data_IF_790272509738
#
_entry.id   IF_790272509738
#
_cell.length_a   1.000
_cell.length_b   1.000
_cell.length_c   1.000
_cell.angle_alpha   90.00
_cell.angle_beta   90.00
_cell.angle_gamma   90.00
#
_symmetry.space_group_name_H-M   'P 1'
#
loop_
_entity.id
_entity.type
_entity.pdbx_description
1 polymer ?
#
# COMPACT_ATOMS: atom_id res chain seq x y z
N UNK A 1 -25.04 -16.24 20.84
CA UNK A 1 -23.65 -15.17 20.33
C UNK A 1 -23.80 -14.76 18.69
N UNK A 2 -24.35 -13.15 18.65
CA UNK A 2 -24.49 -12.84 17.43
C UNK A 2 -22.82 -12.69 16.56
N UNK A 3 -22.84 -13.92 16.02
CA UNK A 3 -21.45 -14.52 14.72
C UNK A 3 -20.95 -12.80 14.13
N UNK A 4 -19.93 -12.41 14.43
CA UNK A 4 -19.67 -11.27 13.45
C UNK A 4 -19.51 -11.80 11.77
N UNK A 5 -20.72 -11.30 11.40
CA UNK A 5 -20.82 -11.74 10.09
C UNK A 5 -19.76 -11.45 8.74
N UNK A 6 -19.24 -10.11 9.02
CA UNK A 6 -18.61 -9.02 7.92
C UNK A 6 -17.28 -8.62 8.36
N UNK A 7 -16.43 -8.38 8.27
CA UNK A 7 -15.27 -7.35 8.28
C UNK A 7 -15.07 -6.19 7.24
N UNK A 8 -14.18 -5.42 7.79
CA UNK A 8 -13.80 -4.07 6.95
C UNK A 8 -12.53 -4.50 6.24
N UNK A 9 -12.40 -4.20 4.81
CA UNK A 9 -10.87 -4.09 4.74
C UNK A 9 -10.09 -3.01 3.96
N UNK A 10 -9.56 -2.23 4.11
CA UNK A 10 -8.88 -1.08 3.17
C UNK A 10 -7.90 -1.74 2.59
N UNK A 11 -7.58 -1.58 1.39
CA UNK A 11 -6.76 -3.00 0.46
C UNK A 11 -6.19 -1.67 -0.11
N UNK A 12 -5.03 -0.65 0.77
CA UNK A 12 -3.76 0.00 0.40
C UNK A 12 -3.00 -0.30 -0.75
N UNK A 13 -2.29 0.66 -1.26
CA UNK A 13 -1.21 0.59 -2.18
C UNK A 13 -0.13 0.37 -1.59
N UNK A 14 0.11 0.38 -0.23
CA UNK A 14 1.67 -0.13 0.22
C UNK A 14 1.21 -0.70 1.43
N UNK A 15 0.31 -0.71 2.27
CA UNK A 15 -0.24 -1.02 3.23
C UNK A 15 -1.73 -1.89 3.47
N UNK A 16 -2.10 -2.72 3.97
CA UNK A 16 -3.50 -3.00 4.20
C UNK A 16 -4.10 -3.29 5.40
N UNK A 17 -4.98 -2.57 5.97
CA UNK A 17 -5.69 -2.87 6.80
C UNK A 17 -7.07 -3.33 7.14
N UNK A 18 -7.45 -4.89 8.33
CA UNK A 18 -8.42 -5.25 8.52
C UNK A 18 -9.34 -4.68 10.34
N UNK A 19 -10.40 -4.07 9.91
CA UNK A 19 -11.31 -3.73 11.22
C UNK A 19 -12.50 -4.49 11.43
N UNK A 20 -12.76 -4.82 12.26
CA UNK A 20 -14.34 -5.24 12.64
C UNK A 20 -14.96 -4.45 13.48
N UNK A 21 -16.73 -4.75 13.29
CA UNK A 21 -17.64 -3.75 14.16
C UNK A 21 -18.55 -4.73 14.78
N UNK A 22 -17.78 -5.47 15.86
CA UNK A 22 -19.12 -6.19 16.53
C UNK A 22 -20.34 -5.59 17.11
N UNK A 23 -21.05 -6.23 16.81
CA UNK A 23 -23.10 -6.06 17.47
C UNK A 23 -22.62 -5.82 19.58
N UNK A 24 -22.85 -4.41 19.57
CA UNK A 24 -22.67 -4.27 21.42
C UNK A 24 -21.14 -3.83 21.63
N UNK A 25 -20.36 -3.42 21.06
CA UNK A 25 -18.96 -2.57 21.30
C UNK A 25 -19.24 -0.98 20.55
N UNK A 26 -19.32 -0.15 21.12
CA UNK A 26 -19.44 1.41 20.76
C UNK A 26 -18.43 1.85 19.64
N UNK A 27 -17.01 0.76 19.36
CA UNK A 27 -16.07 1.14 18.61
C UNK A 27 -15.86 0.08 17.50
N UNK A 28 -15.70 0.23 16.29
CA UNK A 28 -14.76 -0.33 15.49
C UNK A 28 -13.57 -0.77 15.97
N UNK A 29 -12.97 -2.01 15.63
CA UNK A 29 -11.40 -2.44 16.50
C UNK A 29 -10.60 -2.84 15.47
N UNK A 30 -10.03 -2.28 15.32
CA UNK A 30 -8.59 -2.15 14.53
C UNK A 30 -7.60 -3.91 14.49
N UNK A 31 -7.95 -5.12 13.61
CA UNK A 31 -6.93 -6.22 13.93
C UNK A 31 -5.98 -6.18 13.79
N UNK A 32 -4.90 -6.09 14.75
CA UNK A 32 -3.45 -6.35 15.10
C UNK A 32 -3.01 -7.78 14.14
N UNK A 33 -1.98 -8.33 13.00
CA UNK A 33 -1.77 -9.25 12.35
C UNK A 33 -0.46 -9.86 13.71
N UNK A 34 0.34 -10.93 12.95
CA UNK A 34 0.51 -11.80 13.91
C UNK A 34 1.79 -11.10 14.44
N UNK A 35 2.82 -10.16 13.75
CA UNK A 35 3.64 -9.37 14.18
C UNK A 35 3.12 -8.19 15.27
N UNK A 36 1.39 -8.33 15.84
CA UNK A 36 1.11 -7.03 16.50
C UNK A 36 1.29 -5.67 15.45
N UNK A 37 1.27 -5.60 14.40
CA UNK A 37 0.91 -4.93 13.61
C UNK A 37 -0.79 -4.67 13.16
N UNK A 38 -1.04 -2.92 13.17
CA UNK A 38 -2.11 -2.87 13.26
C UNK A 38 -2.48 -3.11 11.11
N UNK A 39 -1.35 -2.34 10.99
CA UNK A 39 -1.67 -2.44 8.84
C UNK A 39 -0.07 -3.59 8.51
N UNK A 40 -0.54 -4.22 7.26
CA UNK A 40 0.48 -5.08 7.00
C UNK A 40 0.47 -4.90 5.66
N UNK A 41 1.80 -4.92 5.19
CA UNK A 41 2.48 -4.38 4.23
C UNK A 41 1.46 -4.89 3.20
N UNK A 42 1.69 -4.44 1.86
CA UNK A 42 0.92 -5.54 0.62
C UNK A 42 1.80 -5.64 -0.52
N UNK A 43 2.44 -6.46 0.17
CA UNK A 43 3.77 -7.41 -0.50
C UNK A 43 3.52 -8.88 -0.37
N UNK A 44 3.60 -9.11 -1.59
CA UNK A 44 3.80 -11.00 -1.68
C UNK A 44 5.20 -11.18 -2.40
N UNK A 45 6.13 -12.19 -1.84
CA UNK A 45 6.82 -13.13 -2.68
C UNK A 45 6.90 -14.19 -2.54
N UNK A 46 7.64 -14.35 -3.70
CA UNK A 46 7.69 -16.02 -4.05
C UNK A 46 8.76 -16.50 -3.76
N UNK A 47 9.05 -17.89 -3.13
CA UNK A 47 10.56 -18.55 -2.65
C UNK A 47 10.36 -19.81 -3.29
N UNK A 48 11.38 -20.62 -3.55
CA UNK A 48 11.57 -22.09 -3.99
C UNK A 48 10.46 -23.13 -3.06
N UNK A 49 10.31 -22.87 -2.01
CA UNK A 49 9.87 -23.48 -1.00
C UNK A 49 7.66 -23.00 -0.72
N UNK A 50 7.71 -21.63 -0.97
CA UNK A 50 6.36 -21.07 -0.17
C UNK A 50 6.29 -19.57 -1.04
N UNK A 51 4.78 -19.15 -0.49
CA UNK A 51 4.63 -18.09 -0.43
C UNK A 51 4.24 -16.97 0.01
N UNK A 52 5.10 -15.82 0.73
CA UNK A 52 4.95 -15.41 1.37
C UNK A 52 4.29 -13.79 1.64
N UNK A 53 3.75 -13.19 2.73
CA UNK A 53 2.86 -12.15 2.25
C UNK A 53 2.52 -11.13 3.72
N UNK A 54 2.74 -9.95 3.14
CA UNK A 54 2.90 -8.97 4.40
C UNK A 54 4.37 -8.22 5.14
N UNK A 55 4.15 -8.71 6.56
CA UNK A 55 6.00 -7.67 7.20
C UNK A 55 6.73 -9.60 6.21
N UNK A 56 6.62 -10.67 6.33
CA UNK A 56 7.57 -11.80 6.04
C UNK A 56 8.36 -11.31 4.69
N UNK A 57 7.31 -11.00 3.54
CA UNK A 57 7.42 -10.87 2.34
C UNK A 57 8.13 -9.33 2.14
N UNK A 58 7.48 -8.40 2.75
CA UNK A 58 8.48 -7.25 3.13
C UNK A 58 10.09 -7.30 3.56
N UNK A 59 10.14 -7.65 4.52
CA UNK A 59 11.44 -7.69 4.80
C UNK A 59 12.36 -8.38 4.65
N UNK A 60 12.27 -9.49 3.51
CA UNK A 60 13.36 -10.23 2.55
C UNK A 60 13.41 -9.35 0.90
N UNK A 61 12.51 -8.40 0.88
CA UNK A 61 12.58 -8.04 -0.83
C UNK A 61 14.30 -7.66 -1.05
N UNK A 62 14.98 -7.38 0.13
CA UNK A 62 16.12 -6.91 -0.66
C UNK A 62 17.26 -7.90 -0.93
N UNK A 63 16.68 -9.10 -0.51
CA UNK A 63 17.33 -10.21 -0.77
C UNK A 63 16.83 -11.36 -2.32
N UNK A 64 15.80 -11.00 -2.50
CA UNK A 64 14.97 -11.55 -3.78
C UNK A 64 14.10 -10.07 -4.05
N UNK A 65 14.90 -9.68 -4.44
CA UNK A 65 13.88 -8.67 -5.46
C UNK A 65 12.72 -8.95 -6.25
N UNK A 66 13.30 -9.28 -7.42
CA UNK A 66 12.55 -9.84 -8.49
C UNK A 66 11.15 -10.08 -8.65
N UNK A 67 11.03 -11.07 -7.34
CA UNK A 67 10.23 -12.61 -6.87
C UNK A 67 9.23 -11.63 -5.48
N UNK A 68 9.60 -10.37 -5.24
CA UNK A 68 9.03 -9.97 -4.36
C UNK A 68 8.01 -8.78 -4.93
N UNK A 69 6.72 -8.91 -5.04
CA UNK A 69 5.71 -7.82 -5.88
C UNK A 69 5.26 -7.04 -4.65
N UNK A 70 4.97 -6.00 -5.09
CA UNK A 70 4.37 -4.77 -4.61
C UNK A 70 3.31 -3.94 -5.40
N UNK A 71 2.70 -2.85 -5.26
CA UNK A 71 2.60 -2.10 -5.76
C UNK A 71 1.16 -2.35 -6.56
N UNK A 72 0.82 -4.05 -6.85
CA UNK A 72 0.08 -4.24 -7.37
C UNK A 72 -1.44 -3.61 -7.56
N UNK A 73 -2.03 -2.40 -6.42
CA UNK A 73 -3.02 -1.65 -6.89
C UNK A 73 -2.87 -0.91 -7.73
N UNK A 74 -1.39 -0.43 -8.25
CA UNK A 74 -1.22 0.75 -9.26
C UNK A 74 -1.40 -0.44 -10.33
N UNK A 75 -1.20 -1.36 -10.78
CA UNK A 75 -1.26 -2.32 -11.98
C UNK A 75 -3.42 -2.77 -12.49
N UNK A 76 -3.83 -2.63 -11.01
CA UNK A 76 -5.30 -3.29 -11.05
C UNK A 76 -6.36 -2.70 -12.07
N UNK A 77 -6.66 -3.59 -13.10
CA UNK A 77 -8.35 -2.89 -13.74
C UNK A 77 -7.23 -2.03 -14.67
N UNK A 78 -6.01 -2.13 -15.08
CA UNK A 78 -5.46 -1.41 -16.41
C UNK A 78 -5.43 -2.36 -17.62
N UNK A 79 -4.62 -1.11 -18.62
CA UNK A 79 -3.79 -1.71 -19.60
C UNK A 79 -2.93 -1.62 -19.56
N UNK A 80 -2.19 -2.80 -20.52
CA UNK A 80 -0.68 -2.74 -20.18
C UNK A 80 0.02 -1.15 -21.14
N UNK A 81 -0.73 -1.27 -22.04
CA UNK A 81 -0.06 0.09 -22.99
C UNK A 81 0.07 1.51 -21.99
N UNK A 82 -0.97 1.57 -20.70
CA UNK A 82 -1.42 2.74 -20.03
C UNK A 82 -0.12 3.48 -20.02
N UNK A 83 0.35 4.86 -20.55
CA UNK A 83 1.52 5.47 -19.88
C UNK A 83 1.95 5.72 -18.43
N UNK A 84 1.23 5.66 -17.33
CA UNK A 84 1.22 5.52 -16.39
C UNK A 84 1.39 4.24 -15.82
N UNK A 85 1.34 3.13 -16.32
CA UNK A 85 1.70 1.29 -16.21
C UNK A 85 2.86 1.65 -17.19
N UNK A 86 3.63 1.85 -17.88
CA UNK A 86 5.32 1.56 -18.37
C UNK A 86 5.62 3.08 -17.54
N UNK A 87 5.52 4.20 -17.46
CA UNK A 87 6.23 5.11 -16.18
C UNK A 87 6.58 4.26 -15.35
N UNK A 88 5.67 3.31 -14.82
CA UNK A 88 5.94 2.67 -12.86
C UNK A 88 6.80 1.46 -13.89
N UNK A 89 6.19 0.25 -14.65
CA UNK A 89 7.42 -0.12 -14.39
C UNK A 89 9.03 -0.51 -14.57
N UNK A 90 9.37 0.86 -14.72
CA UNK A 90 10.82 1.13 -14.97
C UNK A 90 11.46 1.30 -13.64
N UNK A 91 10.59 1.23 -12.49
CA UNK A 91 10.76 1.64 -11.45
C UNK A 91 10.81 0.35 -10.26
N UNK A 92 9.93 -0.56 -10.90
CA UNK A 92 9.96 -1.78 -10.22
C UNK A 92 11.02 -3.09 -10.67
N UNK A 93 11.47 -3.95 -9.63
CA UNK A 93 12.43 -4.92 -9.88
C UNK A 93 11.72 -6.38 -10.35
N UNK A 94 10.73 -6.27 -10.35
CA UNK A 94 10.05 -7.47 -11.18
C UNK A 94 9.32 -7.20 -11.98
N UNK A 95 9.23 -8.48 -12.79
CA UNK A 95 8.46 -8.27 -14.09
C UNK A 95 7.72 -8.03 -14.33
N UNK A 96 7.21 -6.96 -15.62
CA UNK A 96 5.44 -7.01 -15.72
C UNK A 96 5.70 -6.88 -17.73
N UNK A 97 4.62 -7.73 -18.01
CA UNK A 97 4.06 -8.10 -19.43
C UNK A 97 3.11 -7.83 -19.92
N UNK A 98 3.03 -7.70 -21.14
CA UNK A 98 1.87 -7.41 -21.83
C UNK A 98 1.13 -8.83 -22.28
N UNK A 99 -0.24 -9.19 -21.27
CA UNK A 99 -0.71 -10.67 -22.10
C UNK A 99 -2.44 -10.23 -22.37
N UNK A 100 -2.54 -10.51 -23.58
CA UNK A 100 -3.86 -9.65 -24.28
C UNK A 100 -4.14 -8.40 -24.04
N UNK A 101 -3.29 -7.29 -23.76
CA UNK A 101 -3.80 -5.93 -23.37
C UNK A 101 -3.17 -5.35 -22.22
N UNK A 102 -3.66 -6.68 -21.26
CA UNK A 102 -3.70 -6.97 -19.74
C UNK A 102 -2.03 -6.48 -18.99
N UNK A 103 -2.07 -6.15 -17.99
CA UNK A 103 -0.09 -6.11 -17.51
C UNK A 103 -0.39 -7.72 -16.30
N UNK A 104 0.79 -8.42 -17.10
CA UNK A 104 0.60 -9.94 -16.07
C UNK A 104 2.04 -9.41 -15.66
N UNK A 105 2.50 -9.90 -14.01
CA UNK A 105 3.51 -10.21 -13.46
C UNK A 105 3.95 -11.29 -13.27
N UNK A 106 5.43 -11.12 -13.25
CA UNK A 106 6.20 -12.52 -13.87
C UNK A 106 7.16 -12.45 -12.96
N UNK A 107 7.43 -13.82 -12.43
CA UNK A 107 7.92 -14.32 -11.05
C UNK A 107 8.52 -15.58 -11.22
N UNK A 108 9.52 -16.10 -10.34
CA UNK A 108 10.29 -17.32 -10.42
C UNK A 108 9.78 -18.47 -9.20
N UNK A 109 9.29 -19.57 -9.35
CA UNK A 109 8.68 -19.97 -7.99
C UNK A 109 9.30 -21.29 -8.42
N UNK A 110 10.34 -21.95 -7.40
CA UNK A 110 10.49 -23.23 -7.87
C UNK A 110 11.39 -23.94 -9.24
N UNK A 111 12.21 -22.69 -9.51
CA UNK A 111 12.82 -22.61 -11.22
C UNK A 111 11.57 -22.63 -12.03
N UNK A 112 10.42 -22.26 -11.65
CA UNK A 112 9.70 -22.07 -13.05
C UNK A 112 9.53 -20.63 -12.87
N UNK A 113 9.11 -20.10 -14.15
CA UNK A 113 8.33 -18.73 -14.29
C UNK A 113 7.00 -19.31 -14.19
N UNK A 114 6.04 -17.71 -13.19
CA UNK A 114 4.73 -18.07 -13.15
C UNK A 114 4.33 -16.39 -13.26
N UNK A 115 3.10 -16.48 -14.22
CA UNK A 115 2.35 -15.58 -14.41
C UNK A 115 1.38 -15.08 -13.53
N UNK A 116 1.25 -14.14 -12.55
CA UNK A 116 0.14 -13.48 -12.14
C UNK A 116 -0.52 -12.42 -12.45
N UNK A 117 -1.90 -12.05 -12.56
CA UNK A 117 -2.60 -11.12 -12.90
C UNK A 117 -2.71 -10.06 -11.54
N UNK A 118 -2.91 -8.49 -11.53
CA UNK A 118 -2.45 -7.92 -10.06
C UNK A 118 -4.12 -8.41 -9.72
N UNK A 119 -4.95 -9.29 -9.75
CA UNK A 119 -6.25 -9.03 -9.36
C UNK A 119 -5.53 -10.29 -8.42
N UNK A 120 -4.87 -11.54 -8.60
CA UNK A 120 -3.86 -12.38 -7.60
C UNK A 120 -3.44 -11.93 -6.84
N UNK A 121 -2.59 -11.12 -7.21
CA UNK A 121 -1.85 -10.65 -6.28
C UNK A 121 -2.18 -9.81 -5.28
N UNK A 122 -3.24 -8.96 -5.51
CA UNK A 122 -4.27 -8.41 -5.01
C UNK A 122 -4.88 -9.26 -3.43
N UNK A 123 -5.32 -10.50 -4.20
CA UNK A 123 -6.37 -11.77 -3.59
C UNK A 123 -5.22 -12.45 -2.48
N UNK A 124 -4.14 -12.48 -2.80
CA UNK A 124 -3.09 -12.68 -1.50
C UNK A 124 -2.72 -12.59 -0.39
N UNK A 125 -2.99 -10.41 -0.93
CA UNK A 125 -3.01 -9.53 0.13
C UNK A 125 -4.83 -9.82 0.98
N UNK A 126 -5.54 -9.81 0.51
CA UNK A 126 -6.72 -9.67 1.34
C UNK A 126 -7.06 -11.68 1.72
N UNK A 127 -6.03 -12.39 1.07
CA UNK A 127 -6.28 -13.81 2.31
C UNK A 127 -5.95 -13.64 3.28
N UNK A 128 -4.34 -12.96 2.91
CA UNK A 128 -3.71 -12.36 4.24
C UNK A 128 -3.87 -11.64 5.33
N UNK A 129 -5.32 -10.75 4.62
CA UNK A 129 -6.37 -9.96 5.71
C UNK A 129 -7.34 -10.81 6.63
N UNK A 130 -8.20 -11.72 5.70
CA UNK A 130 -8.87 -12.82 6.19
C UNK A 130 -8.38 -13.57 6.92
N UNK A 131 -6.91 -14.13 6.75
CA UNK A 131 -6.55 -15.16 8.30
C UNK A 131 -6.24 -14.11 9.09
N UNK A 132 -5.86 -13.05 8.93
CA UNK A 132 -5.33 -12.50 10.35
C UNK A 132 -6.85 -12.10 10.84
N UNK A 133 -7.91 -11.81 10.32
CA UNK A 133 -9.30 -11.27 11.10
C UNK A 133 -10.23 -13.03 11.86
N UNK A 134 -10.12 -14.20 10.72
CA UNK A 134 -10.65 -15.56 11.28
C UNK A 134 -9.68 -15.88 12.43
N UNK A 135 -8.34 -15.94 12.67
CA UNK A 135 -7.28 -15.88 13.48
C UNK A 135 -8.16 -15.17 14.78
N UNK A 136 -8.10 -13.86 14.86
CA UNK A 136 -9.17 -12.84 15.83
C UNK A 136 -10.19 -12.74 16.41
N UNK A 137 -11.23 -13.86 15.47
CA UNK A 137 -12.61 -14.01 16.02
C UNK A 137 -12.82 -15.37 15.99
N UNK A 138 -11.76 -16.29 15.69
CA UNK A 138 -11.88 -17.85 16.18
C UNK A 138 -13.04 -18.34 14.81
N UNK A 139 -13.22 -17.96 14.32
CA UNK A 139 -14.24 -18.30 13.21
C UNK A 139 -13.82 -18.46 11.89
N UNK A 140 -14.65 -18.49 10.96
CA UNK A 140 -14.30 -18.55 9.37
C UNK A 140 -15.15 -17.31 9.12
N UNK A 141 -14.40 -16.65 7.89
CA UNK A 141 -15.01 -15.13 7.81
C UNK A 141 -15.41 -15.66 6.31
N UNK A 142 -16.43 -14.96 5.75
CA UNK A 142 -16.87 -15.02 4.45
C UNK A 142 -17.29 -13.57 3.59
N UNK A 143 -17.72 -12.81 4.38
CA UNK A 143 -17.95 -11.57 3.95
C UNK A 143 -17.23 -10.14 4.28
N UNK A 144 -17.30 -9.33 3.27
CA UNK A 144 -15.96 -8.05 3.56
C UNK A 144 -16.76 -6.59 2.41
N UNK A 145 -16.39 -5.79 3.55
CA UNK A 145 -17.06 -4.45 2.81
C UNK A 145 -15.25 -3.94 2.24
N UNK A 146 -15.02 -4.06 0.91
CA UNK A 146 -13.42 -3.25 0.45
C UNK A 146 -13.32 -1.91 -0.12
N UNK A 147 -12.46 -1.02 0.50
CA UNK A 147 -12.09 0.53 -0.16
C UNK A 147 -11.72 -0.06 -1.07
N UNK A 148 -11.71 1.01 -2.13
CA UNK A 148 -11.27 1.63 -3.08
C UNK A 148 -10.96 2.98 -3.54
N UNK A 149 -9.69 3.68 -4.16
CA UNK A 149 -9.76 4.96 -4.75
C UNK A 149 -11.38 5.95 -5.13
N UNK A 150 -11.83 6.90 -4.64
CA UNK A 150 -12.93 7.33 -5.43
C UNK A 150 -12.82 7.31 -7.10
N UNK A 151 -11.76 7.77 -7.70
CA UNK A 151 -11.68 7.85 -9.22
C UNK A 151 -11.37 6.43 -9.44
N UNK A 152 -11.58 5.34 -8.76
CA UNK A 152 -11.72 3.87 -9.57
C UNK A 152 -12.30 3.94 -10.29
N UNK A 153 -12.53 3.72 -11.57
CA UNK A 153 -13.00 3.40 -12.63
C UNK A 153 -14.04 1.94 -13.04
N UNK A 154 -14.63 1.71 -13.75
CA UNK A 154 -15.85 0.08 -13.35
C UNK A 154 -14.37 -1.11 -13.82
N UNK A 155 -13.57 -0.88 -14.76
CA UNK A 155 -12.95 -1.89 -14.33
C UNK A 155 -12.02 -2.59 -13.26
N UNK A 156 -11.46 -1.03 -12.37
CA UNK A 156 -10.44 -1.15 -12.01
C UNK A 156 -11.89 -1.61 -10.38
N UNK A 157 -12.99 -0.99 -10.17
CA UNK A 157 -13.65 -1.83 -9.43
C UNK A 157 -14.08 -3.51 -9.15
N UNK A 158 -14.21 -3.60 -10.70
CA UNK A 158 -14.47 -5.21 -10.88
C UNK A 158 -13.56 -5.92 -10.63
N UNK A 159 -12.14 -5.44 -10.81
CA UNK A 159 -10.55 -6.29 -10.79
C UNK A 159 -10.86 -6.30 -9.34
N UNK A 160 -11.00 -5.34 -8.57
CA UNK A 160 -10.91 -5.51 -6.88
C UNK A 160 -11.61 -6.33 -6.03
N UNK A 161 -13.09 -6.74 -6.52
CA UNK A 161 -13.67 -7.04 -6.51
C UNK A 161 -13.61 -8.93 -6.77
N UNK A 162 -13.37 -8.49 -7.87
CA UNK A 162 -12.44 -10.22 -8.37
C UNK A 162 -11.65 -10.84 -7.72
N UNK A 163 -10.56 -10.05 -6.99
CA UNK A 163 -9.29 -10.46 -6.24
C UNK A 163 -9.74 -10.51 -5.11
N UNK A 164 -11.51 -10.07 -4.50
CA UNK A 164 -11.97 -10.63 -3.10
C UNK A 164 -12.67 -11.88 -3.43
N UNK A 165 -13.38 -12.27 -4.43
CA UNK A 165 -13.91 -13.86 -4.89
C UNK A 165 -12.56 -14.45 -5.04
N UNK A 166 -11.55 -14.43 -5.56
CA UNK A 166 -10.10 -15.30 -5.72
C UNK A 166 -10.06 -15.71 -3.99
N UNK A 167 -9.77 -14.44 -3.27
CA UNK A 167 -9.52 -14.73 -1.85
C UNK A 167 -10.65 -15.69 -1.07
N UNK A 168 -11.67 -16.09 -1.57
CA UNK A 168 -12.63 -16.59 -0.86
C UNK A 168 -13.62 -15.83 -0.14
N UNK A 169 -13.83 -14.58 -0.19
CA UNK A 169 -14.41 -13.17 0.21
C UNK A 169 -15.52 -12.90 -0.67
N UNK A 170 -17.24 -12.69 0.04
CA UNK A 170 -18.07 -12.69 -0.73
C UNK A 170 -17.81 -11.00 -0.58
N UNK A 171 -17.24 -9.91 -1.23
CA UNK A 171 -17.26 -8.57 -1.32
C UNK A 171 -18.97 -7.92 -1.26
N UNK A 172 -19.52 -7.82 -0.15
CA UNK A 172 -20.90 -7.58 -0.42
C UNK A 172 -21.25 -6.03 -0.89
N UNK A 173 -19.71 -5.03 -0.75
CA UNK A 173 -19.86 -3.70 -1.12
C UNK A 173 -18.72 -3.44 -1.19
N UNK A 174 -18.43 -3.19 -2.73
CA UNK A 174 -16.94 -2.03 -2.83
C UNK A 174 -17.39 -0.30 -2.28
N UNK A 175 -17.12 0.11 -1.42
CA UNK A 175 -16.92 1.20 -0.99
C UNK A 175 -15.89 2.43 -1.15
N UNK A 176 -15.61 4.04 -0.97
CA UNK A 176 -14.59 4.63 -1.11
C UNK A 176 -14.10 4.82 -0.33
N UNK A 177 -12.82 4.95 -0.28
CA UNK A 177 -11.64 4.87 0.54
C UNK A 177 -12.34 6.36 1.60
N UNK A 178 -12.10 7.40 0.87
CA UNK A 178 -12.84 8.77 1.34
C UNK A 178 -14.51 9.02 2.40
N UNK A 179 -15.25 7.55 1.71
CA UNK A 179 -16.43 7.57 2.41
C UNK A 179 -16.44 6.97 3.37
N UNK A 180 -15.36 6.00 2.91
CA UNK A 180 -15.46 4.82 4.47
C UNK A 180 -14.59 5.60 5.67
N UNK A 181 -13.46 6.99 5.13
CA UNK A 181 -12.80 7.87 6.32
C UNK A 181 -13.75 8.69 7.01
N UNK A 182 -15.40 9.21 6.04
CA UNK A 182 -16.15 10.31 6.61
C UNK A 182 -17.27 9.55 7.84
N UNK A 183 -17.53 8.22 7.35
CA UNK A 183 -17.95 7.05 7.82
C UNK A 183 -17.15 6.93 9.42
N UNK A 184 -16.13 6.82 9.66
CA UNK A 184 -15.54 6.27 10.93
C UNK A 184 -15.30 8.17 11.67
N UNK A 185 -15.17 9.17 10.09
CA UNK A 185 -15.43 10.09 11.62
C UNK A 185 -16.53 10.58 11.82
N UNK A 186 -17.62 10.34 11.64
CA UNK A 186 -19.12 10.22 11.70
C UNK A 186 -20.19 9.69 12.36
N UNK A 187 -19.47 8.53 12.75
CA UNK A 187 -20.14 7.88 13.51
C UNK A 187 -20.89 8.43 14.87
N UNK A 188 -19.59 9.00 15.66
CA UNK A 188 -20.07 9.63 16.96
C UNK A 188 -20.57 10.84 17.05
N UNK A 189 -20.67 11.75 15.63
CA UNK A 189 -20.81 13.11 15.99
C UNK A 189 -22.14 13.89 15.85
N UNK A 190 -23.25 13.03 16.23
CA UNK A 190 -24.55 13.44 15.85
C UNK A 190 -24.80 14.23 15.39
N UNK A 191 -24.76 14.46 13.36
CA UNK A 191 -24.77 15.30 12.93
C UNK A 191 -25.98 15.78 12.46
N UNK A 192 -27.25 16.83 12.80
CA UNK A 192 -28.06 17.35 12.65
C UNK A 192 -29.02 18.42 11.71
N UNK A 193 -27.43 18.75 11.37
CA UNK A 193 -26.49 19.65 10.01
C UNK A 193 -26.53 19.68 8.76
N UNK A 194 -26.48 19.66 7.31
CA UNK A 194 -25.76 19.29 6.76
C UNK A 194 -23.90 19.93 6.63
N UNK A 195 -23.07 18.99 6.38
CA UNK A 195 -22.07 19.82 6.46
C UNK A 195 -21.02 19.32 5.41
N UNK A 196 -20.46 19.94 5.13
CA UNK A 196 -19.72 20.14 4.13
C UNK A 196 -18.24 19.15 4.66
N UNK A 197 -17.98 18.26 4.45
CA UNK A 197 -16.05 17.71 4.84
C UNK A 197 -15.42 17.18 3.81
N UNK A 198 -13.87 18.21 3.99
CA UNK A 198 -13.03 17.53 3.17
C UNK A 198 -12.08 16.40 3.41
N UNK A 199 -12.10 15.75 2.67
CA UNK A 199 -11.30 14.43 2.92
C UNK A 199 -9.96 14.99 2.46
N UNK A 200 -8.70 14.97 3.00
CA UNK A 200 -7.48 14.71 2.59
C UNK A 200 -6.86 13.61 3.16
N UNK A 201 -6.92 12.68 1.67
CA UNK A 201 -5.81 11.41 1.92
C UNK A 201 -4.47 11.04 1.23
N UNK A 202 -3.65 11.32 1.71
CA UNK A 202 -2.30 11.02 1.22
C UNK A 202 -1.38 9.66 1.80
N UNK A 203 -1.91 8.62 0.77
CA UNK A 203 -1.08 7.27 1.12
C UNK A 203 0.24 7.04 0.48
N UNK A 204 0.59 5.79 0.69
CA UNK A 204 2.38 5.65 -0.27
C UNK A 204 2.23 5.79 -1.05
N UNK A 205 1.11 5.85 -2.20
CA UNK A 205 1.28 6.15 -3.74
C UNK A 205 0.19 6.25 -4.45
N UNK A 206 -0.77 6.99 -3.63
CA UNK A 206 -2.26 8.25 -4.06
C UNK A 206 -2.32 8.88 -3.34
N UNK A 207 -2.73 10.42 -3.84
CA UNK A 207 -2.98 10.89 -3.39
C UNK A 207 -5.00 11.32 -3.70
N UNK A 208 -5.58 11.29 -2.92
CA UNK A 208 -7.01 11.57 -3.23
C UNK A 208 -7.40 12.99 -2.10
N UNK A 209 -8.21 13.83 -2.43
CA UNK A 209 -8.90 15.06 -2.19
C UNK A 209 -10.63 14.78 -2.25
N UNK A 210 -11.73 14.73 -1.54
CA UNK A 210 -12.97 14.83 -1.82
C UNK A 210 -13.35 15.63 -0.75
N UNK A 211 -14.68 16.32 -1.62
CA UNK A 211 -15.56 17.39 -0.73
C UNK A 211 -16.50 16.34 -0.60
N UNK A 212 -17.29 15.73 0.54
CA UNK A 212 -18.19 15.20 0.52
C UNK A 212 -19.74 16.09 1.40
N UNK A 213 -20.94 16.15 1.10
CA UNK A 213 -22.06 16.68 1.78
C UNK A 213 -22.45 15.63 2.85
N UNK A 214 -22.29 15.74 4.03
CA UNK A 214 -22.79 14.61 5.49
C UNK A 214 -24.10 15.22 5.97
N UNK A 215 -25.55 14.69 5.84
CA UNK A 215 -26.64 15.27 6.32
C UNK A 215 -27.11 14.36 7.22
N UNK A 216 -28.31 14.61 8.28
CA UNK A 216 -28.70 13.77 8.94
C UNK A 216 -29.36 12.15 8.19
N UNK A 217 -29.32 11.22 8.96
CA UNK A 217 -29.51 9.85 8.69
C UNK A 217 -27.90 9.57 7.78
N UNK A 218 -26.90 9.75 8.44
CA UNK A 218 -25.88 9.17 7.71
C UNK A 218 -26.08 8.93 6.12
N UNK A 219 -26.48 9.88 5.35
CA UNK A 219 -26.63 10.27 4.24
C UNK A 219 -24.83 10.57 3.65
N UNK A 220 -23.66 10.23 2.95
CA UNK A 220 -22.57 10.41 3.01
C UNK A 220 -22.35 10.78 0.93
N UNK A 221 -22.54 12.00 0.48
CA UNK A 221 -22.73 12.50 -0.55
C UNK A 221 -21.56 12.76 -1.22
N UNK A 222 -20.68 12.19 -2.26
CA UNK A 222 -19.72 12.77 -3.24
C UNK A 222 -19.94 13.59 -3.74
N UNK A 223 -19.58 15.01 -3.83
CA UNK A 223 -19.44 16.64 -4.17
C UNK A 223 -18.81 16.35 -5.50
N UNK A 224 -17.32 16.13 -4.84
CA UNK A 224 -16.41 16.62 -6.06
C UNK A 224 -15.11 15.61 -5.15
N UNK A 225 -14.11 15.24 -7.16
CA UNK A 225 -12.90 14.18 -6.29
C UNK A 225 -11.91 14.95 -7.22
N UNK A 226 -10.55 14.76 -6.64
CA UNK A 226 -9.42 15.31 -7.06
C UNK A 226 -8.01 14.84 -6.48
N UNK A 227 -6.86 14.63 -7.04
CA UNK A 227 -5.86 13.91 -6.60
C UNK A 227 -4.68 13.67 -7.43
N UNK A 228 -3.94 12.94 -7.29
CA UNK A 228 -3.20 12.46 -8.12
C UNK A 228 -2.95 10.60 -7.97
N UNK A 229 -3.07 9.94 -8.62
CA UNK A 229 -2.91 8.39 -8.71
C UNK A 229 -1.35 7.96 -8.92
N UNK A 230 -0.29 8.92 -9.00
CA UNK A 230 1.21 8.16 -8.89
C UNK A 230 1.59 9.67 -7.55
N UNK A 231 0.90 9.92 -6.84
CA UNK A 231 1.89 11.02 -5.89
C UNK A 231 1.56 10.15 -4.63
N UNK A 232 2.59 10.03 -3.69
CA UNK A 232 2.67 9.71 -2.60
C UNK A 232 3.90 9.11 -1.35
N UNK A 233 3.55 8.84 -0.40
CA UNK A 233 4.75 8.50 0.61
C UNK A 233 6.09 8.07 0.02
N UNK A 234 6.04 7.36 -1.40
CA UNK A 234 7.26 6.58 -2.25
C UNK A 234 7.99 7.71 -2.99
N UNK A 235 7.41 8.81 -3.54
CA UNK A 235 7.70 10.06 -4.21
C UNK A 235 8.81 10.91 -3.29
N UNK A 236 8.15 10.67 -1.93
CA UNK A 236 9.08 11.57 -1.11
C UNK A 236 10.33 10.46 -1.06
N UNK A 237 9.90 9.23 -0.75
CA UNK A 237 11.42 8.32 -0.45
C UNK A 237 12.07 8.00 -1.89
N UNK A 238 11.91 8.22 -3.11
CA UNK A 238 12.23 8.23 -4.09
C UNK A 238 13.09 9.97 -4.30
N UNK A 239 13.08 10.98 -3.44
CA UNK A 239 13.45 12.15 -3.63
C UNK A 239 14.84 11.90 -2.78
N UNK A 240 14.69 11.45 -1.11
CA UNK A 240 15.96 10.82 -0.43
C UNK A 240 16.56 10.09 -1.09
N UNK A 241 16.23 8.82 -1.94
CA UNK A 241 17.15 8.12 -2.65
C UNK A 241 17.57 8.81 -3.72
N UNK A 242 17.37 9.93 -4.48
CA UNK A 242 18.03 10.45 -5.55
C UNK A 242 19.38 11.72 -4.61
N UNK A 243 19.03 12.22 -3.88
CA UNK A 243 19.52 12.95 -2.59
C UNK A 243 20.79 11.88 -2.46
N UNK A 244 20.54 10.95 -1.47
CA UNK A 244 22.03 10.32 -1.18
C UNK A 244 22.55 9.66 -2.00
N UNK A 245 21.82 8.84 -3.14
CA UNK A 245 22.83 8.58 -4.52
C UNK A 245 23.93 9.54 -4.69
N UNK A 246 23.28 10.81 -5.15
CA UNK A 246 24.55 12.15 -5.43
C UNK A 246 25.50 12.26 -4.05
N UNK A 247 25.00 12.27 -3.15
CA UNK A 247 25.66 12.11 -1.70
C UNK A 247 27.01 10.92 -2.01
N UNK A 248 26.87 9.77 -1.83
CA UNK A 248 27.89 8.74 -2.03
C UNK A 248 28.40 8.85 -3.11
N UNK A 249 27.89 8.92 -4.36
CA UNK A 249 28.50 8.80 -5.60
C UNK A 249 30.09 10.25 -5.67
N UNK A 250 29.27 11.37 -4.77
CA UNK A 250 29.97 12.72 -4.37
C UNK A 250 31.47 12.37 -3.11
N UNK A 251 30.96 11.91 -2.36
CA UNK A 251 31.46 10.80 -1.33
C UNK A 251 32.87 9.73 -1.66
N UNK A 252 32.65 8.82 -2.57
CA UNK A 252 33.21 7.91 -2.68
C UNK A 252 33.55 7.18 -4.03
N UNK A 253 33.53 8.35 -5.23
CA UNK A 253 33.19 8.16 -6.38
C UNK A 253 32.49 6.86 -6.98
N UNK A 254 31.44 6.05 -6.20
CA UNK A 254 31.15 4.89 -7.02
C UNK A 254 29.54 5.28 -6.79
N UNK A 255 28.87 4.98 -8.02
CA UNK A 255 27.59 4.53 -8.22
C UNK A 255 26.91 3.46 -7.88
N UNK A 256 26.06 3.55 -6.91
CA UNK A 256 25.12 2.47 -6.60
C UNK A 256 23.72 1.95 -7.12
N UNK A 257 23.50 3.19 -8.73
CA UNK A 257 22.37 2.53 -9.35
C UNK A 257 22.26 1.71 -10.10
N UNK A 258 23.61 1.11 -9.77
CA UNK A 258 23.54 -0.48 -10.89
C UNK A 258 23.48 -2.12 -9.81
N UNK A 259 22.64 -1.23 -8.66
CA UNK A 259 22.47 -2.65 -7.91
C UNK A 259 21.39 -2.30 -6.96
N UNK A 260 20.46 -3.39 -7.21
CA UNK A 260 19.02 -3.16 -7.18
C UNK A 260 19.16 -3.87 -5.58
N UNK A 261 19.80 -4.77 -5.14
CA UNK A 261 19.99 -4.63 -3.38
C UNK A 261 20.48 -3.50 -2.13
N UNK A 262 21.29 -3.26 -3.34
CA UNK A 262 21.83 -1.55 -2.50
C UNK A 262 20.39 -0.40 -2.41
N UNK A 263 20.13 -0.20 -3.52
CA UNK A 263 18.87 0.31 -3.55
C UNK A 263 17.77 0.48 -2.89
N UNK A 264 17.44 -1.34 -2.58
CA UNK A 264 16.39 -1.41 -1.79
C UNK A 264 16.69 -1.41 -0.41
N UNK A 265 17.94 -1.31 -0.05
CA UNK A 265 18.48 -1.40 1.68
C UNK A 265 18.08 0.33 1.74
N UNK A 266 18.41 1.02 0.81
CA UNK A 266 18.31 2.91 0.83
C UNK A 266 16.80 2.77 1.69
N UNK A 267 15.87 2.46 0.52
CA UNK A 267 14.54 2.50 0.14
C UNK A 267 14.11 2.04 2.12
N UNK A 268 14.53 1.30 2.83
CA UNK A 268 14.07 0.63 3.97
C UNK A 268 14.57 1.77 4.53
N UNK A 269 15.79 1.79 4.80
CA UNK A 269 16.41 3.08 5.63
C UNK A 269 15.41 4.13 5.58
N UNK A 270 16.09 4.64 4.22
CA UNK A 270 14.93 6.37 4.22
C UNK A 270 13.38 5.96 4.81
N UNK A 271 12.18 5.31 4.24
CA UNK A 271 11.04 4.58 4.97
C UNK A 271 11.10 4.80 6.37
N UNK A 272 12.09 4.29 7.24
CA UNK A 272 12.52 4.53 8.51
C UNK A 272 13.17 6.20 9.16
N UNK A 273 13.79 6.73 8.43
CA UNK A 273 13.75 8.06 8.46
C UNK A 273 12.95 9.03 8.33
N UNK A 274 12.18 8.89 6.49
CA UNK A 274 10.93 9.64 7.13
C UNK A 274 9.58 9.64 8.08
N UNK A 275 9.43 8.57 8.75
CA UNK A 275 8.87 8.14 9.98
C UNK A 275 9.19 8.78 11.15
N UNK A 276 10.89 8.93 10.93
CA UNK A 276 11.27 9.55 12.11
C UNK A 276 11.30 11.63 12.40
N UNK A 277 11.18 11.48 11.37
CA UNK A 277 11.16 12.84 10.77
C UNK A 277 9.84 13.43 10.83
N UNK A 278 8.61 12.93 11.20
CA UNK A 278 7.34 12.77 11.32
C UNK A 278 6.86 13.64 12.88
N UNK A 279 7.99 13.09 13.65
CA UNK A 279 8.03 13.40 15.20
C UNK A 279 9.44 14.15 15.73
N UNK A 280 10.61 13.80 14.84
CA UNK A 280 11.81 14.20 15.11
C UNK A 280 12.33 15.32 14.21
N UNK A 281 13.45 16.15 14.61
CA UNK A 281 13.74 17.62 14.10
C UNK A 281 14.66 16.31 12.66
N UNK A 282 15.72 15.78 13.15
CA UNK A 282 16.61 14.90 12.68
C UNK A 282 16.28 13.35 13.18
N UNK A 283 16.69 12.42 11.40
CA UNK A 283 17.28 11.02 11.87
C UNK A 283 18.94 11.01 11.35
N UNK A 284 19.27 9.85 11.74
CA UNK A 284 20.22 8.67 11.28
C UNK A 284 19.92 8.29 10.13
N UNK A 285 20.79 7.63 9.32
CA UNK A 285 20.95 6.95 7.92
C UNK A 285 21.88 6.10 7.81
N UNK A 286 21.91 4.75 8.66
CA UNK A 286 23.03 3.78 8.79
C UNK A 286 22.57 2.45 7.99
N UNK A 287 23.55 2.28 6.72
CA UNK A 287 23.61 1.16 6.19
C UNK A 287 24.67 0.31 5.93
N UNK A 288 25.28 -0.57 6.71
CA UNK A 288 26.52 -1.27 7.11
C UNK A 288 27.01 -2.09 5.32
N UNK A 289 27.88 -1.98 4.59
CA UNK A 289 28.64 -2.37 3.74
C UNK A 289 27.27 -2.21 2.65
N UNK A 290 27.00 -1.04 2.56
CA UNK A 290 26.07 -1.11 1.55
C UNK A 290 26.26 -1.38 -0.03
N UNK A 291 27.69 -0.38 -0.59
CA UNK A 291 28.12 -1.00 -1.67
C UNK A 291 29.67 -1.16 -2.01
N UNK A 292 30.01 -2.09 -2.35
CA UNK A 292 31.40 -2.74 -2.49
C UNK A 292 32.19 -2.54 -1.00
N UNK A 293 31.47 -3.02 0.05
CA UNK A 293 31.39 -2.72 1.35
C UNK A 293 31.74 -1.54 2.37
N UNK A 294 31.85 -0.16 1.06
CA UNK A 294 31.37 0.75 1.94
C UNK A 294 30.26 0.87 2.78
N UNK A 295 30.00 1.52 3.47
CA UNK A 295 28.83 2.22 4.89
C UNK A 295 28.17 3.43 4.35
N UNK A 296 27.36 3.11 4.64
CA UNK A 296 26.47 5.10 4.28
C UNK A 296 26.22 4.97 6.00
N UNK A 297 27.05 6.07 6.41
CA UNK A 297 26.81 6.94 7.78
C UNK A 297 26.27 8.35 7.40
N UNK A 298 25.08 8.93 7.32
CA UNK A 298 24.75 9.86 7.24
C UNK A 298 23.68 10.56 8.18
N UNK A 299 23.15 11.67 8.27
CA UNK A 299 22.00 12.79 9.02
C UNK A 299 21.45 13.44 7.98
N UNK A 300 20.11 13.48 8.36
CA UNK A 300 18.98 14.21 7.52
C UNK A 300 18.42 15.28 8.43
N UNK A 301 18.12 16.33 8.45
CA UNK A 301 17.05 17.31 9.11
C UNK A 301 16.00 17.31 8.42
N UNK A 302 14.93 17.74 9.06
CA UNK A 302 13.17 17.90 8.95
C UNK A 302 13.68 18.84 7.60
N UNK A 303 13.78 20.03 7.70
CA UNK A 303 14.10 21.14 6.85
C UNK A 303 14.65 20.91 5.60
N UNK A 304 15.97 19.81 6.05
CA UNK A 304 16.19 19.57 4.65
C UNK A 304 15.19 18.23 3.92
N UNK A 305 14.66 17.59 4.42
CA UNK A 305 13.76 16.79 3.83
C UNK A 305 12.19 17.05 3.20
N UNK A 306 11.98 18.62 4.03
CA UNK A 306 10.72 19.36 3.16
C UNK A 306 11.32 20.01 2.26
N UNK A 307 12.65 20.47 2.28
CA UNK A 307 13.28 21.31 0.88
C UNK A 307 13.65 20.42 -0.13
N UNK A 308 13.32 18.90 -0.14
CA UNK A 308 14.23 18.00 -1.03
C UNK A 308 12.40 17.56 -1.78
N UNK A 309 11.35 18.08 -1.10
CA UNK A 309 9.83 17.69 -1.73
C UNK A 309 9.26 18.80 -1.66
N UNK A 310 9.74 20.15 -1.71
CA UNK A 310 9.02 21.40 -1.68
C UNK A 310 8.06 21.23 -2.71
N UNK A 311 8.13 20.77 -4.20
CA UNK A 311 7.46 21.11 -5.31
C UNK A 311 6.01 19.73 -5.08
N UNK A 312 6.28 19.05 -4.54
CA UNK A 312 5.18 17.85 -4.41
C UNK A 312 4.43 18.06 -2.81
#
# INVERSE_FOLDING_TARGET
MSSCKAIGIDLGTTYSCVGIYQNGKVSVEIIANSEGNKTTPSYVAFTDTERLVGDAAKDQAARNPENTVFDAKRLIGRRFDESTVQSDCKHWPFGVKGKQGKPVIEVEMKGEKRQFNPEEISAMVLQKMKETAETYVGHAIKDAVITVPAYFNDSQRQATKDAATIAGLNAIRIINEPTAAALAYGLDKGISEEKNVLIFDLGGGTFDVSILSISEGSIFEVKSTAGDTHLGGEDFDQRMLQHFMNEFKRKTGKDISPNPRAIRRLRTAFERAKRTLSSSSEATIEVDSLFERIDLCSKITRARFEELCADL
#
